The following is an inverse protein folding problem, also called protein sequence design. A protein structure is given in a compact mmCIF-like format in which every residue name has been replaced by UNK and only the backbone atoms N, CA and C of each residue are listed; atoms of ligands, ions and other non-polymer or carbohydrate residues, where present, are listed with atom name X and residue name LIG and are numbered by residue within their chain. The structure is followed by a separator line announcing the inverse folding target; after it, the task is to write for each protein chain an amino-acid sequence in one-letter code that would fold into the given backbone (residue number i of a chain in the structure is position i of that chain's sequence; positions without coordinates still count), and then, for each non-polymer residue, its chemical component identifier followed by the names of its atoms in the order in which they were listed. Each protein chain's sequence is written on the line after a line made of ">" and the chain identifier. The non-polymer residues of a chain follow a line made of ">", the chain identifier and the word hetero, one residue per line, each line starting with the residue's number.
data_IF_966914442834
#
_entry.id   IF_966914442834
#
_cell.length_a   1.000
_cell.length_b   1.000
_cell.length_c   1.000
_cell.angle_alpha   90.00
_cell.angle_beta   90.00
_cell.angle_gamma   90.00
#
_symmetry.space_group_name_H-M   'P 1'
#
loop_
_entity.id
_entity.type
_entity.pdbx_description
1 polymer ?
#
# COMPACT_ATOMS: atom_id res chain seq x y z
N UNK A 1 3.84 42.33 -23.66
CA UNK A 1 4.44 41.30 -23.42
C UNK A 1 5.37 41.04 -22.27
N UNK A 2 5.16 41.93 -20.78
CA UNK A 2 6.20 41.83 -19.72
C UNK A 2 4.50 40.40 -18.76
N UNK A 3 3.66 40.50 -19.09
CA UNK A 3 2.77 38.94 -18.53
C UNK A 3 2.78 37.94 -19.19
N UNK A 4 3.78 37.54 -20.10
CA UNK A 4 4.08 36.11 -20.51
C UNK A 4 4.88 35.67 -19.69
N UNK A 5 6.18 36.42 -19.18
CA UNK A 5 7.04 35.89 -18.14
C UNK A 5 6.85 35.29 -16.73
N UNK A 6 5.46 36.04 -16.03
CA UNK A 6 5.23 35.82 -15.14
C UNK A 6 4.17 34.38 -15.12
N UNK A 7 3.50 34.24 -16.96
CA UNK A 7 2.75 32.76 -16.84
C UNK A 7 3.83 31.70 -17.08
N UNK A 8 4.75 32.19 -17.16
CA UNK A 8 6.17 31.17 -17.77
C UNK A 8 6.80 30.51 -16.27
N UNK A 9 7.06 31.54 -15.35
CA UNK A 9 7.22 31.04 -13.98
C UNK A 9 6.41 30.57 -13.22
N UNK A 10 4.94 30.61 -13.27
CA UNK A 10 4.12 29.83 -12.58
C UNK A 10 3.96 28.50 -12.93
N UNK A 11 4.26 28.27 -14.24
CA UNK A 11 3.95 27.02 -14.74
C UNK A 11 5.76 25.91 -14.48
N UNK A 12 6.44 26.52 -14.22
CA UNK A 12 7.74 26.13 -14.23
C UNK A 12 7.56 25.51 -12.04
N UNK A 13 7.57 26.55 -11.46
CA UNK A 13 6.98 26.14 -10.19
C UNK A 13 6.08 25.09 -9.76
N UNK A 14 4.96 25.07 -10.10
CA UNK A 14 4.31 23.58 -10.43
C UNK A 14 4.68 22.34 -10.88
N UNK A 15 5.55 22.44 -11.60
CA UNK A 15 6.33 20.87 -11.91
C UNK A 15 7.65 20.45 -11.05
N UNK A 16 8.54 21.80 -10.70
CA UNK A 16 9.29 21.26 -9.97
C UNK A 16 9.09 20.64 -8.51
N UNK A 17 7.64 21.22 -8.16
CA UNK A 17 6.89 20.92 -6.95
C UNK A 17 6.69 18.83 -7.14
N UNK A 18 6.24 18.54 -8.31
CA UNK A 18 6.10 17.31 -8.62
C UNK A 18 7.37 15.87 -8.39
N UNK A 19 8.50 16.56 -8.48
CA UNK A 19 9.55 15.92 -7.87
C UNK A 19 9.90 15.50 -6.22
N UNK A 20 9.22 16.41 -5.45
CA UNK A 20 9.35 16.51 -4.35
C UNK A 20 7.45 15.83 -3.55
N UNK A 21 7.57 14.64 -3.94
CA UNK A 21 6.16 14.42 -3.33
C UNK A 21 6.62 13.77 -1.98
N UNK A 22 5.92 13.61 -1.36
CA UNK A 22 5.72 13.11 0.51
C UNK A 22 6.06 11.83 0.13
N UNK A 23 5.32 11.03 -0.44
CA UNK A 23 6.14 9.35 -0.40
C UNK A 23 7.51 9.11 -1.50
N UNK A 24 7.98 10.38 -2.32
CA UNK A 24 9.56 9.66 -2.95
C UNK A 24 10.61 10.18 -1.33
N UNK A 25 10.05 11.12 -0.66
CA UNK A 25 10.71 11.48 0.74
C UNK A 25 10.65 10.51 1.59
N UNK A 26 9.18 9.69 1.57
CA UNK A 26 8.99 8.27 2.41
C UNK A 26 9.77 7.15 2.26
N UNK A 27 9.64 7.03 1.06
CA UNK A 27 9.97 6.03 0.46
C UNK A 27 11.65 5.81 0.41
N UNK A 28 12.79 6.76 0.14
CA UNK A 28 13.75 7.02 0.51
C UNK A 28 14.14 6.86 1.48
N UNK A 29 13.62 7.38 2.74
CA UNK A 29 13.96 6.99 4.20
C UNK A 29 13.51 5.45 4.74
N UNK A 30 12.44 4.99 3.97
CA UNK A 30 12.15 3.57 4.28
C UNK A 30 13.62 2.49 3.49
N UNK A 31 14.29 3.31 2.50
CA UNK A 31 15.49 2.47 1.39
C UNK A 31 16.54 2.67 2.96
N UNK A 32 16.63 3.99 3.01
CA UNK A 32 18.07 4.36 3.90
C UNK A 32 17.78 3.30 5.69
N UNK A 33 16.52 3.16 6.09
CA UNK A 33 16.42 2.40 7.52
C UNK A 33 17.15 1.00 7.15
N UNK A 34 16.00 0.50 5.99
CA UNK A 34 16.49 -0.88 5.54
C UNK A 34 18.40 -1.36 5.29
N UNK A 35 18.34 -0.04 4.54
CA UNK A 35 20.39 -0.17 4.14
C UNK A 35 21.43 -0.28 6.01
N UNK A 36 20.59 0.71 6.97
CA UNK A 36 21.09 0.74 8.49
C UNK A 36 20.67 -0.74 9.09
N UNK A 37 19.74 -0.95 8.79
CA UNK A 37 19.33 -2.22 9.23
C UNK A 37 20.15 -3.30 8.50
N UNK A 38 20.74 -4.00 7.27
CA UNK A 38 21.65 -4.89 6.56
C UNK A 38 23.06 -4.37 7.33
N UNK A 39 23.32 -2.69 8.01
CA UNK A 39 24.50 -3.12 8.34
C UNK A 39 24.69 -2.97 10.16
N UNK A 40 23.52 -3.47 10.75
CA UNK A 40 23.81 -3.55 11.91
C UNK A 40 23.53 -2.77 12.88
N UNK A 41 23.03 -1.45 12.59
CA UNK A 41 22.93 0.10 12.56
C UNK A 41 21.32 0.51 13.05
N UNK A 42 20.65 -0.65 13.86
CA UNK A 42 19.48 -0.74 14.56
C UNK A 42 18.88 0.60 14.91
N UNK A 43 19.66 1.19 15.91
CA UNK A 43 19.58 2.97 16.42
C UNK A 43 19.16 3.70 15.31
N UNK A 44 19.76 3.67 14.80
CA UNK A 44 19.66 4.51 13.53
C UNK A 44 18.53 4.44 12.48
N UNK A 45 18.20 2.99 12.10
CA UNK A 45 17.28 2.56 11.16
C UNK A 45 15.76 3.06 12.03
N UNK A 46 15.45 2.36 13.49
CA UNK A 46 14.66 2.77 13.75
C UNK A 46 14.47 4.40 13.54
N UNK A 47 15.41 5.35 14.08
CA UNK A 47 15.13 6.60 14.41
C UNK A 47 14.72 7.23 12.74
N UNK A 48 15.31 6.47 11.59
CA UNK A 48 14.66 7.30 10.47
C UNK A 48 13.43 6.57 9.97
N UNK A 49 12.99 5.03 10.45
CA UNK A 49 11.81 5.10 10.54
C UNK A 49 10.53 5.63 10.97
N UNK A 50 11.29 6.04 12.62
CA UNK A 50 9.90 7.23 12.83
C UNK A 50 10.34 8.70 12.14
N UNK A 51 11.27 9.37 11.72
CA UNK A 51 11.21 10.05 10.45
C UNK A 51 10.18 9.90 9.40
N UNK A 52 10.13 8.13 8.56
CA UNK A 52 9.37 8.22 7.87
C UNK A 52 7.78 8.28 8.16
N UNK A 53 8.04 7.41 9.06
CA UNK A 53 6.36 7.87 9.99
C UNK A 53 5.83 9.05 10.16
N UNK A 54 6.76 10.24 9.69
CA UNK A 54 5.95 11.53 10.05
C UNK A 54 5.86 11.92 8.92
N UNK A 55 5.81 11.51 7.49
CA UNK A 55 5.81 12.05 6.27
C UNK A 55 4.09 10.51 5.77
N UNK A 56 4.37 9.40 6.24
CA UNK A 56 3.08 8.69 6.07
C UNK A 56 3.11 7.34 6.74
N UNK A 57 2.15 7.72 7.73
CA UNK A 57 2.03 6.66 8.90
C UNK A 57 1.01 5.91 8.68
N UNK A 58 0.64 5.64 7.25
CA UNK A 58 -0.74 4.12 6.37
C UNK A 58 -0.43 3.23 5.97
N UNK A 59 0.71 2.89 6.01
CA UNK A 59 1.25 1.44 5.66
C UNK A 59 1.80 0.97 6.51
N UNK A 60 0.88 -0.13 7.04
CA UNK A 60 0.98 -1.16 8.08
C UNK A 60 2.05 -2.54 7.97
N UNK A 61 2.68 -2.88 6.74
CA UNK A 61 3.75 -3.29 6.65
C UNK A 61 5.47 -2.80 7.31
N UNK A 62 5.17 -1.75 6.89
CA UNK A 62 6.51 -1.07 7.73
C UNK A 62 6.60 -0.95 9.20
N UNK A 63 5.15 -0.68 9.68
CA UNK A 63 5.49 -0.73 11.01
C UNK A 63 5.99 -2.05 11.68
N UNK A 64 5.50 -3.49 10.93
CA UNK A 64 5.83 -4.88 11.11
C UNK A 64 7.41 -4.90 11.00
N UNK A 65 8.19 -4.16 10.30
CA UNK A 65 9.50 -3.97 9.67
C UNK A 65 10.32 -3.22 11.16
N UNK A 66 9.49 -2.29 11.49
CA UNK A 66 10.26 -1.56 12.57
C UNK A 66 9.96 -2.19 13.56
N UNK A 67 9.08 -2.76 13.80
CA UNK A 67 8.93 -3.99 14.77
C UNK A 67 9.95 -4.89 14.87
N UNK A 68 9.98 -5.23 14.14
CA UNK A 68 11.01 -6.75 13.95
C UNK A 68 12.50 -6.29 14.77
N UNK A 69 12.94 -5.08 13.91
CA UNK A 69 13.95 -4.33 14.06
C UNK A 69 14.20 -4.02 15.06
N UNK A 70 13.27 -3.68 16.00
CA UNK A 70 12.92 -2.99 17.57
C UNK A 70 13.63 -4.12 18.91
N UNK A 71 12.91 -5.40 17.97
CA UNK A 71 12.84 -6.41 18.83
C UNK A 71 14.59 -6.63 19.06
N UNK A 72 14.80 -6.72 17.65
CA UNK A 72 16.55 -7.17 17.47
C UNK A 72 17.80 -6.25 17.95
N UNK A 73 16.99 -4.64 18.40
CA UNK A 73 17.67 -4.22 19.17
C UNK A 73 17.68 -3.89 20.90
N UNK A 74 16.57 -5.39 20.87
CA UNK A 74 16.15 -5.50 22.53
C UNK A 74 15.12 -4.62 23.06
N UNK A 75 14.91 -3.45 22.28
CA UNK A 75 13.91 -2.39 22.36
C UNK A 75 12.50 -2.83 22.54
N UNK A 76 11.89 -3.60 23.52
CA UNK A 76 10.58 -4.35 23.82
C UNK A 76 9.59 -3.07 23.49
N UNK A 77 9.69 -1.43 24.59
CA UNK A 77 8.99 -0.32 24.73
C UNK A 77 8.79 -0.05 23.22
N UNK A 78 9.66 0.09 21.87
CA UNK A 78 9.47 0.59 21.07
C UNK A 78 9.13 -0.59 19.71
N UNK A 79 9.24 -1.43 20.13
CA UNK A 79 8.79 -2.72 19.36
C UNK A 79 6.98 -2.63 19.34
N UNK A 80 6.53 -2.69 20.80
CA UNK A 80 5.12 -2.09 21.15
C UNK A 80 4.46 -1.43 20.53
N UNK A 81 5.38 0.29 20.68
CA UNK A 81 4.64 1.09 20.35
C UNK A 81 4.39 0.97 18.67
N UNK A 82 5.66 0.54 17.90
CA UNK A 82 5.26 -0.02 16.71
C UNK A 82 4.31 -0.69 16.48
N UNK A 83 3.91 -1.80 17.07
CA UNK A 83 3.41 -2.73 16.80
C UNK A 83 1.38 -2.09 16.83
N UNK A 84 1.54 -0.96 18.00
CA UNK A 84 0.27 -0.63 18.42
C UNK A 84 -0.35 0.28 17.30
N UNK A 85 0.58 1.17 16.98
CA UNK A 85 0.69 2.11 15.31
C UNK A 85 0.28 1.21 14.50
N UNK A 86 0.77 0.09 13.75
CA UNK A 86 0.62 -0.76 12.77
C UNK A 86 -1.05 -1.44 12.88
N UNK A 87 -1.24 -2.03 13.91
CA UNK A 87 -2.39 -2.47 14.04
C UNK A 87 -3.71 -1.31 14.04
N UNK A 88 -3.44 -0.60 14.54
CA UNK A 88 -4.16 0.93 14.58
C UNK A 88 -4.50 1.15 12.69
N UNK A 89 -3.12 1.07 12.20
CA UNK A 89 -3.20 1.06 10.85
C UNK A 89 -3.80 -0.36 9.98
N UNK A 90 -4.32 -1.17 11.00
CA UNK A 90 -5.11 -2.26 10.31
C UNK A 90 -4.16 -3.79 10.06
N UNK A 91 -2.61 -3.40 10.34
CA UNK A 91 -1.97 -4.24 10.68
C UNK A 91 -2.43 -5.63 11.63
N UNK A 92 -2.57 -6.74 11.17
CA UNK A 92 -2.84 -8.10 11.93
C UNK A 92 -1.57 -9.01 12.23
N UNK A 93 -0.90 -9.22 13.53
CA UNK A 93 0.39 -9.73 13.86
C UNK A 93 -0.68 -11.69 13.97
N UNK A 94 -1.49 -11.60 13.77
CA UNK A 94 -1.97 -13.21 14.32
C UNK A 94 -1.48 -14.29 12.84
N UNK A 95 -1.51 -13.92 11.40
CA UNK A 95 -0.63 -14.54 10.39
C UNK A 95 0.57 -14.36 10.45
N UNK A 96 1.21 -14.16 11.24
CA UNK A 96 2.66 -13.97 11.24
C UNK A 96 3.61 -14.83 12.07
N UNK A 97 4.28 -15.23 11.92
CA UNK A 97 5.44 -16.58 12.66
C UNK A 97 6.91 -15.80 12.00
N UNK A 98 7.51 -15.39 13.16
CA UNK A 98 9.20 -15.03 13.01
C UNK A 98 9.46 -15.07 14.70
N UNK A 99 11.00 -15.29 14.64
CA UNK A 99 11.17 -15.74 15.89
C UNK A 99 11.33 -14.20 16.66
N UNK A 100 11.02 -13.00 16.33
CA UNK A 100 10.50 -11.94 16.71
C UNK A 100 9.80 -11.46 17.37
N UNK A 101 8.46 -12.52 16.71
CA UNK A 101 7.52 -12.64 17.31
C UNK A 101 7.18 -13.65 18.67
N UNK A 102 8.12 -14.84 18.42
CA UNK A 102 8.15 -15.55 20.04
C UNK A 102 8.98 -14.98 20.92
N UNK A 103 9.89 -14.04 20.50
CA UNK A 103 10.82 -13.31 21.80
C UNK A 103 10.04 -12.14 22.15
N UNK A 104 9.05 -11.49 21.11
CA UNK A 104 8.04 -10.15 21.92
C UNK A 104 6.84 -10.65 22.75
N UNK A 105 5.96 -11.92 22.21
CA UNK A 105 5.44 -12.63 23.06
C UNK A 105 5.76 -13.36 25.07
N UNK A 106 6.81 -13.49 24.36
CA UNK A 106 7.46 -13.98 25.50
C UNK A 106 7.94 -12.49 27.37
N UNK A 107 8.09 -11.49 26.31
CA UNK A 107 7.72 -9.99 27.32
C UNK A 107 6.49 -9.96 27.71
N UNK A 108 6.47 -8.59 28.98
CA UNK A 108 4.99 -8.31 29.73
C UNK A 108 4.28 -7.66 28.21
N UNK A 109 5.22 -7.04 27.57
CA UNK A 109 4.61 -6.24 26.33
C UNK A 109 3.53 -6.78 25.60
N UNK A 110 3.78 -8.18 24.69
CA UNK A 110 3.60 -8.90 24.29
C UNK A 110 1.93 -9.38 25.00
N UNK A 111 2.15 -9.62 26.04
CA UNK A 111 1.12 -10.49 26.97
C UNK A 111 -0.04 -9.04 26.90
N UNK A 112 0.39 -7.84 27.15
CA UNK A 112 -0.62 -6.96 27.06
C UNK A 112 -1.25 -6.38 25.91
N UNK A 113 -0.68 -6.57 24.41
CA UNK A 113 -1.07 -5.85 23.40
C UNK A 113 -2.20 -7.19 22.93
N UNK A 114 -1.57 -8.86 23.41
CA UNK A 114 -3.15 -9.11 23.19
C UNK A 114 -4.03 -9.20 23.66
N UNK A 115 -4.33 -8.56 24.86
CA UNK A 115 -5.66 -7.91 25.25
C UNK A 115 -6.34 -6.54 24.56
N UNK A 116 -5.00 -6.16 24.11
CA UNK A 116 -6.19 -4.58 23.58
C UNK A 116 -5.98 -5.01 21.58
N UNK A 117 -5.67 -5.60 21.31
CA UNK A 117 -5.53 -6.00 19.62
C UNK A 117 -6.79 -5.61 18.71
N UNK A 118 -7.97 -6.57 19.22
CA UNK A 118 -8.96 -6.78 18.56
C UNK A 118 -9.74 -5.09 18.69
N UNK A 119 -9.65 -4.87 19.45
CA UNK A 119 -10.04 -3.11 19.64
C UNK A 119 -9.23 -2.54 18.75
N UNK A 120 -7.63 -2.37 18.66
CA UNK A 120 -6.96 -1.75 18.06
C UNK A 120 -7.38 -1.41 16.46
N UNK A 121 -7.63 -3.24 16.16
CA UNK A 121 -7.98 -3.46 15.04
C UNK A 121 -9.26 -3.15 14.61
N UNK A 122 -10.67 -3.10 15.26
CA UNK A 122 -12.01 -2.03 15.02
C UNK A 122 -11.41 -1.01 15.23
N UNK A 123 -11.05 -0.92 15.20
CA UNK A 123 -10.76 1.40 15.37
C UNK A 123 -10.28 1.52 13.75
N UNK A 124 -9.44 0.45 12.94
CA UNK A 124 -8.70 0.58 11.71
C UNK A 124 -10.51 0.53 11.12
N UNK A 125 -10.63 -0.95 11.48
CA UNK A 125 -12.38 -1.07 10.13
C UNK A 125 -13.20 -0.12 10.75
N UNK A 126 -13.54 0.52 11.63
CA UNK A 126 -14.27 1.89 11.55
C UNK A 126 -13.77 3.21 10.69
N UNK A 127 -12.50 3.21 10.40
CA UNK A 127 -11.89 4.10 9.67
C UNK A 127 -11.88 3.78 8.24
N UNK A 128 -12.09 2.72 7.57
CA UNK A 128 -12.39 2.86 6.05
C UNK A 128 -13.56 2.61 5.73
N UNK A 129 -13.87 2.94 4.50
CA UNK A 129 -15.28 2.35 3.79
C UNK A 129 -15.28 0.74 3.89
N UNK A 130 -15.70 0.49 4.43
CA UNK A 130 -16.28 -1.61 4.58
C UNK A 130 -17.21 -1.48 3.63
N UNK A 131 -18.12 -0.58 3.35
CA UNK A 131 -18.97 -1.58 2.09
C UNK A 131 -18.33 -1.61 0.82
N UNK A 132 -16.80 -0.43 0.41
CA UNK A 132 -16.37 -0.49 -0.81
C UNK A 132 -15.16 -1.86 -0.25
N UNK A 133 -14.71 -2.34 1.05
CA UNK A 133 -13.90 -3.44 1.23
C UNK A 133 -14.38 -4.52 0.75
N UNK A 134 -15.51 -4.93 1.93
CA UNK A 134 -16.67 -5.91 0.81
C UNK A 134 -17.01 -5.95 -0.34
N UNK A 135 -17.21 -4.82 -0.91
CA UNK A 135 -17.36 -5.34 -2.41
C UNK A 135 -16.34 -5.63 -3.31
N UNK A 136 -15.13 -5.22 -2.84
CA UNK A 136 -13.74 -5.94 -3.26
C UNK A 136 -13.44 -7.39 -2.98
N UNK A 137 -13.80 -7.73 -1.78
CA UNK A 137 -13.44 -8.89 -1.13
C UNK A 137 -14.37 -10.36 -2.18
N UNK A 138 -15.78 -9.67 -2.25
CA UNK A 138 -16.63 -10.33 -3.04
C UNK A 138 -16.37 -10.44 -4.91
N UNK A 139 -15.39 -9.79 -5.35
CA UNK A 139 -14.94 -9.75 -6.47
C UNK A 139 -13.80 -10.67 -6.62
N UNK A 140 -12.91 -10.40 -5.29
CA UNK A 140 -11.43 -11.43 -5.20
C UNK A 140 -12.37 -12.76 -5.56
N UNK A 141 -14.05 -12.94 -4.90
CA UNK A 141 -14.46 -14.42 -4.26
C UNK A 141 -14.62 -15.07 -5.62
N UNK A 142 -15.06 -14.00 -6.29
CA UNK A 142 -15.19 -14.44 -7.79
C UNK A 142 -14.99 -14.67 -8.70
N UNK A 143 -13.17 -14.10 -8.61
CA UNK A 143 -12.32 -14.66 -9.02
C UNK A 143 -11.57 -15.42 -9.23
N UNK A 144 -10.97 -15.93 -7.65
CA UNK A 144 -10.68 -17.22 -7.53
C UNK A 144 -11.48 -17.77 -7.24
N UNK A 145 -12.84 -18.21 -7.64
CA UNK A 145 -14.05 -19.43 -7.96
C UNK A 145 -13.09 -20.47 -8.70
N UNK A 146 -13.89 -21.78 -9.00
CA UNK A 146 -13.54 -22.74 -9.32
C UNK A 146 -13.53 -22.77 -10.83
N UNK A 147 -14.02 -21.39 -11.14
CA UNK A 147 -13.99 -21.06 -12.71
C UNK A 147 -12.46 -21.18 -13.48
N UNK A 148 -11.82 -20.55 -12.77
CA UNK A 148 -10.25 -20.17 -12.87
C UNK A 148 -9.44 -21.83 -13.29
N UNK A 149 -9.47 -22.91 -12.68
CA UNK A 149 -9.25 -23.68 -12.65
C UNK A 149 -9.39 -24.63 -13.84
N UNK A 150 -10.46 -24.06 -14.98
CA UNK A 150 -10.50 -24.36 -16.00
C UNK A 150 -9.84 -23.94 -17.17
N UNK A 151 -9.50 -22.71 -17.32
CA UNK A 151 -8.48 -21.54 -17.95
C UNK A 151 -9.66 -21.27 -19.07
N UNK A 152 -10.78 -21.49 -18.94
CA UNK A 152 -11.59 -21.12 -20.32
C UNK A 152 -11.87 -19.50 -20.78
N UNK A 153 -12.59 -19.06 -21.92
CA UNK A 153 -13.23 -17.97 -22.12
C UNK A 153 -13.89 -17.22 -20.60
N UNK A 154 -14.27 -17.99 -20.19
CA UNK A 154 -15.60 -17.60 -18.87
C UNK A 154 -14.29 -16.75 -17.89
N UNK A 155 -13.06 -17.23 -17.67
CA UNK A 155 -12.04 -16.78 -16.96
C UNK A 155 -11.47 -15.07 -17.37
N UNK A 156 -11.23 -14.87 -18.59
CA UNK A 156 -11.38 -13.87 -19.13
C UNK A 156 -12.32 -12.95 -19.10
N UNK A 157 -13.24 -13.29 -19.63
CA UNK A 157 -14.76 -12.49 -19.56
C UNK A 157 -15.55 -12.24 -17.45
N UNK A 158 -14.75 -12.99 -16.73
CA UNK A 158 -14.57 -12.10 -15.43
C UNK A 158 -13.75 -11.06 -14.79
N UNK A 159 -12.55 -11.11 -15.57
CA UNK A 159 -11.41 -10.96 -15.31
C UNK A 159 -11.88 -9.11 -15.75
N UNK A 160 -12.58 -9.55 -16.76
CA UNK A 160 -12.90 -8.03 -17.56
C UNK A 160 -14.43 -7.70 -16.98
N UNK A 161 -15.17 -8.25 -17.00
CA UNK A 161 -16.17 -7.55 -15.75
C UNK A 161 -15.40 -7.10 -14.12
N UNK A 162 -14.87 -7.65 -13.77
CA UNK A 162 -14.32 -7.17 -12.19
C UNK A 162 -13.76 -6.09 -12.90
N UNK A 163 -12.73 -5.74 -13.67
CA UNK A 163 -12.29 -4.71 -13.75
C UNK A 163 -12.87 -3.43 -14.19
N UNK A 164 -14.18 -3.32 -15.48
CA UNK A 164 -15.07 -2.79 -15.57
C UNK A 164 -16.01 -1.93 -13.70
N UNK A 165 -16.30 -3.19 -13.11
CA UNK A 165 -16.75 -3.07 -11.89
C UNK A 165 -15.81 -2.39 -10.43
N UNK A 166 -14.47 -2.17 -11.11
CA UNK A 166 -13.54 -1.34 -10.05
C UNK A 166 -13.52 0.05 -10.81
N UNK A 167 -13.57 -0.09 -12.00
CA UNK A 167 -13.67 1.71 -12.67
C UNK A 167 -14.88 2.11 -12.37
N UNK A 168 -16.30 1.64 -12.34
CA UNK A 168 -17.17 1.98 -11.81
C UNK A 168 -17.13 2.32 -9.83
N UNK A 169 -16.35 1.57 -9.31
CA UNK A 169 -16.43 2.21 -8.18
C UNK A 169 -15.19 3.18 -7.56
N UNK A 170 -14.38 3.19 -8.82
CA UNK A 170 -13.36 4.00 -8.56
C UNK A 170 -13.85 5.28 -9.35
N UNK A 171 -14.67 5.20 -9.97
CA UNK A 171 -15.09 6.65 -10.14
C UNK A 171 -16.28 7.30 -9.10
N UNK A 172 -16.78 6.14 -8.39
CA UNK A 172 -17.88 6.84 -7.43
C UNK A 172 -16.79 6.79 -6.01
N UNK A 173 -16.48 6.34 -5.97
CA UNK A 173 -15.71 6.39 -4.62
C UNK A 173 -13.70 6.93 -4.82
N UNK A 174 -13.50 7.22 -6.19
CA UNK A 174 -11.97 7.27 -6.39
C UNK A 174 -11.29 5.98 -5.97
N UNK A 175 -10.13 5.58 -6.62
CA UNK A 175 -9.21 4.43 -6.49
C UNK A 175 -9.07 3.69 -4.94
N UNK A 176 -9.10 2.44 -4.54
CA UNK A 176 -8.88 1.88 -3.83
C UNK A 176 -7.62 2.08 -3.16
N UNK A 177 -7.30 2.90 -1.79
CA UNK A 177 -5.95 3.07 -1.64
C UNK A 177 -6.35 2.52 0.13
N UNK A 178 -4.84 1.90 0.70
CA UNK A 178 -4.85 1.72 1.98
C UNK A 178 -5.72 2.45 3.02
N UNK A 179 -5.30 3.59 3.10
CA UNK A 179 -6.15 4.58 4.14
C UNK A 179 -7.90 4.20 4.06
N UNK A 180 -8.35 4.23 2.45
CA UNK A 180 -9.86 4.32 2.21
C UNK A 180 -10.43 2.89 2.21
N UNK A 181 -9.96 1.69 2.37
CA UNK A 181 -10.08 0.49 1.78
C UNK A 181 -9.76 -0.69 2.87
N UNK A 182 -8.37 -0.14 3.51
CA UNK A 182 -7.64 -1.45 4.54
C UNK A 182 -7.12 -2.20 2.86
N UNK A 183 -6.78 -3.82 3.61
CA UNK A 183 -6.27 -4.54 2.38
C UNK A 183 -7.01 -4.87 0.95
N UNK A 184 -8.27 -4.27 0.99
CA UNK A 184 -9.00 -3.98 -0.19
C UNK A 184 -8.34 -3.86 -1.93
N UNK A 185 -6.99 -2.75 -1.88
CA UNK A 185 -6.59 -1.60 -2.39
C UNK A 185 -5.48 -2.97 -2.93
N UNK A 186 -5.38 -4.20 -2.34
CA UNK A 186 -4.07 -5.26 -2.49
C UNK A 186 -4.90 -6.45 -3.60
N UNK A 187 -6.52 -5.94 -3.33
CA UNK A 187 -7.79 -6.76 -4.25
C UNK A 187 -7.62 -6.31 -5.83
N UNK A 188 -7.73 -4.35 -5.42
CA UNK A 188 -7.75 -4.04 -6.95
C UNK A 188 -6.88 -4.13 -7.71
N UNK A 189 -5.16 -4.01 -7.07
CA UNK A 189 -3.77 -4.24 -7.86
C UNK A 189 -3.90 -6.15 -8.10
N UNK A 190 -4.97 -7.12 -7.50
CA UNK A 190 -4.68 -8.36 -8.12
C UNK A 190 -5.89 -7.92 -9.26
N UNK A 191 -6.77 -7.64 -9.36
CA UNK A 191 -7.62 -7.22 -10.49
C UNK A 191 -6.90 -6.53 -12.22
N UNK A 192 -6.47 -5.71 -11.16
CA UNK A 192 -5.05 -4.98 -12.65
C UNK A 192 -4.18 -5.66 -13.05
N UNK A 193 -3.81 -6.52 -12.25
CA UNK A 193 -2.60 -7.33 -12.64
C UNK A 193 -3.54 -8.91 -13.69
N UNK A 194 -4.20 -9.27 -13.41
CA UNK A 194 -4.90 -10.08 -14.64
C UNK A 194 -5.34 -9.41 -16.17
N UNK A 195 -5.53 -8.01 -15.47
CA UNK A 195 -5.75 -7.16 -17.02
C UNK A 195 -4.33 -6.82 -17.65
N UNK A 196 -3.88 -7.06 -17.07
CA UNK A 196 -2.13 -7.14 -17.84
C UNK A 196 -1.80 -7.04 -18.97
N UNK A 197 -2.36 -8.22 -19.99
CA UNK A 197 -1.56 -7.84 -21.13
C UNK A 197 -2.41 -6.88 -22.35
N UNK A 198 -3.61 -6.58 -21.69
CA UNK A 198 -3.82 -5.74 -22.64
C UNK A 198 -3.21 -4.01 -22.35
N UNK A 199 -2.69 -4.01 -21.49
CA UNK A 199 -2.03 -2.45 -20.58
C UNK A 199 -0.71 -2.21 -21.31
N UNK A 200 -0.49 -0.85 -21.66
CA UNK A 200 -1.60 0.52 -21.03
C UNK A 200 -2.93 0.78 -22.23
N UNK A 201 -3.22 -0.03 -23.27
CA UNK A 201 -4.00 0.54 -24.34
C UNK A 201 -5.46 0.40 -24.16
N UNK A 202 -5.79 -0.43 -23.84
CA UNK A 202 -7.62 -0.99 -23.52
C UNK A 202 -8.36 0.50 -22.98
N UNK A 203 -10.01 0.45 -23.40
CA UNK A 203 -10.54 1.39 -22.95
C UNK A 203 -10.22 1.09 -21.60
N UNK A 204 -10.54 0.06 -20.82
CA UNK A 204 -10.70 -0.21 -19.58
C UNK A 204 -9.09 0.95 -19.01
N UNK A 205 -8.28 0.33 -18.94
CA UNK A 205 -7.02 1.08 -18.35
C UNK A 205 -6.86 2.51 -18.96
N UNK A 206 -6.95 2.79 -20.19
CA UNK A 206 -7.36 4.20 -19.92
C UNK A 206 -8.12 5.01 -18.91
N UNK A 207 -9.31 4.65 -18.83
CA UNK A 207 -10.00 4.97 -17.38
C UNK A 207 -9.64 4.66 -16.47
N UNK A 208 -9.24 3.70 -16.06
CA UNK A 208 -8.56 3.29 -14.13
C UNK A 208 -7.44 4.41 -14.32
N UNK A 209 -6.44 4.45 -14.98
CA UNK A 209 -5.17 5.19 -15.17
C UNK A 209 -5.37 6.78 -14.56
N UNK A 210 -6.27 7.66 -14.94
CA UNK A 210 -6.30 8.69 -14.34
C UNK A 210 -6.87 8.68 -13.07
N UNK A 211 -7.68 7.87 -12.01
CA UNK A 211 -8.50 7.56 -11.36
C UNK A 211 -6.99 7.29 -10.15
N UNK A 212 -5.94 6.51 -10.59
CA UNK A 212 -4.51 6.09 -10.33
C UNK A 212 -3.67 7.29 -9.71
N UNK A 213 -3.99 7.96 -11.20
CA UNK A 213 -2.99 8.95 -11.27
C UNK A 213 -3.01 10.11 -10.16
N UNK A 214 -4.56 10.18 -9.73
CA UNK A 214 -5.03 11.30 -8.96
C UNK A 214 -4.95 10.67 -7.40
N UNK A 215 -4.82 9.46 -7.06
CA UNK A 215 -4.87 9.18 -5.43
C UNK A 215 -2.51 9.53 -5.53
N UNK A 216 -1.82 8.70 -6.40
CA UNK A 216 -0.45 9.11 -6.47
C UNK A 216 -0.51 10.68 -6.39
N UNK A 217 -0.92 11.23 -6.63
CA UNK A 217 -0.80 13.03 -6.64
C UNK A 217 -0.77 13.02 -5.37
N UNK A 218 -2.04 12.68 -4.90
CA UNK A 218 -2.46 12.93 -3.59
C UNK A 218 -1.89 12.29 -2.80
N UNK A 219 -0.53 11.57 -2.83
CA UNK A 219 0.76 10.98 -2.16
C UNK A 219 -0.42 9.81 -1.22
N UNK A 220 -1.23 9.21 -1.79
CA UNK A 220 -2.07 8.37 -1.08
C UNK A 220 -1.52 6.40 -1.73
N UNK A 221 -0.30 6.84 -2.97
CA UNK A 221 -0.30 5.70 -3.58
C UNK A 221 0.96 5.57 -4.01
N UNK A 222 1.30 4.33 -4.09
CA UNK A 222 2.65 4.28 -4.86
C UNK A 222 3.46 5.03 -6.06
N UNK A 223 4.15 6.21 -6.12
CA UNK A 223 4.71 6.72 -7.49
C UNK A 223 4.89 5.86 -8.91
N UNK A 224 5.91 4.77 -7.88
CA UNK A 224 6.23 3.68 -9.05
C UNK A 224 5.43 2.79 -9.34
N UNK A 225 4.07 2.08 -8.96
CA UNK A 225 2.90 1.91 -9.21
C UNK A 225 3.14 0.73 -10.41
N UNK A 226 2.67 1.69 -11.47
CA UNK A 226 2.96 1.35 -13.03
C UNK A 226 4.23 0.62 -13.40
N UNK A 227 5.60 0.62 -12.83
CA UNK A 227 6.54 0.22 -13.03
C UNK A 227 6.18 -1.70 -13.28
N UNK A 228 5.19 -1.84 -12.46
CA UNK A 228 5.40 -3.53 -12.53
C UNK A 228 4.77 -3.99 -13.85
N UNK A 229 3.57 -3.48 -14.21
CA UNK A 229 3.14 -3.25 -15.64
C UNK A 229 4.04 -3.05 -16.90
N UNK A 230 4.73 -2.45 -16.68
CA UNK A 230 6.09 -2.15 -17.94
C UNK A 230 6.80 -2.84 -18.01
N UNK A 231 7.78 -3.35 -17.09
CA UNK A 231 8.31 -4.61 -16.73
C UNK A 231 7.59 -5.78 -17.76
N UNK A 232 6.61 -6.32 -17.54
CA UNK A 232 6.17 -7.39 -17.67
C UNK A 232 5.86 -7.37 -19.12
N UNK A 233 5.35 -5.86 -19.56
CA UNK A 233 5.39 -5.55 -20.86
C UNK A 233 6.59 -5.84 -21.73
N UNK A 234 7.95 -5.89 -21.38
CA UNK A 234 8.70 -5.82 -21.76
C UNK A 234 9.60 -7.31 -21.65
N UNK A 235 9.30 -8.07 -20.67
CA UNK A 235 9.29 -9.55 -20.96
C UNK A 235 8.49 -10.04 -22.15
N UNK A 236 7.07 -9.65 -22.22
CA UNK A 236 6.52 -9.98 -23.11
C UNK A 236 6.81 -10.04 -24.47
N UNK A 237 7.84 -9.32 -24.81
CA UNK A 237 8.12 -8.43 -26.23
C UNK A 237 9.62 -9.44 -26.71
N UNK A 238 10.12 -10.35 -25.74
CA UNK A 238 11.67 -10.66 -25.84
C UNK A 238 11.32 -12.18 -25.84
#
# INVERSE_FOLDING_TARGET
>A
MKYNFIFFLIFCWINLSAQDSTYYKYDKLIKKANIQNESGEFEKAIEIYDEAFKLIDFIPYHYYDAFALSIADSNYLKANEYLIKGTLKGFDLTSWNSPEIELYNKSKFGSEYWKIRDSLLEIHFKSIDIEYYNTLKEMKKIDQSNIRRKGNKEMVNIDSLNFEKLILLSSMKGFPTFQKTGYGCNIAKLILWHNNKVYPSSNQWKRIIPLMNKEIFNGRFEPNFFHEFENKLKEMNH
#
